data_IF_383782599781
#
_entry.id   IF_383782599781
#
_cell.length_a   1.000
_cell.length_b   1.000
_cell.length_c   1.000
_cell.angle_alpha   90.00
_cell.angle_beta   90.00
_cell.angle_gamma   90.00
#
_symmetry.space_group_name_H-M   'P 1'
#
loop_
_entity.id
_entity.type
_entity.pdbx_description
1 polymer ?
#
# COMPACT_ATOMS: atom_id res chain seq x y z
N UNK A 1 -21.29 4.84 -0.90
CA UNK A 1 -20.44 6.28 -1.17
C UNK A 1 -20.08 6.90 0.39
N UNK A 2 -20.80 7.08 1.40
CA UNK A 2 -19.96 6.95 2.70
C UNK A 2 -19.31 6.74 2.87
N UNK A 3 -19.30 5.69 3.34
CA UNK A 3 -18.05 4.87 3.49
C UNK A 3 -16.82 4.68 2.96
N UNK A 4 -16.67 4.89 1.60
CA UNK A 4 -15.68 5.13 1.12
C UNK A 4 -14.80 6.64 1.24
N UNK A 5 -16.04 7.74 1.10
CA UNK A 5 -15.54 8.91 1.84
C UNK A 5 -14.95 8.95 3.03
N UNK A 6 -15.35 7.90 3.78
CA UNK A 6 -14.75 8.15 5.59
C UNK A 6 -13.43 7.47 5.57
N UNK A 7 -13.11 6.17 4.78
CA UNK A 7 -11.91 5.42 4.50
C UNK A 7 -10.61 6.42 3.77
N UNK A 8 -11.08 7.43 2.45
CA UNK A 8 -10.06 8.10 1.77
C UNK A 8 -9.82 9.24 3.08
N UNK A 9 -10.64 9.87 3.80
CA UNK A 9 -10.66 10.82 4.96
C UNK A 9 -8.99 10.40 6.03
N UNK A 10 -9.80 9.05 6.71
CA UNK A 10 -9.14 8.52 7.82
C UNK A 10 -7.81 8.44 7.00
N UNK A 11 -7.38 7.81 5.78
CA UNK A 11 -6.21 7.82 5.24
C UNK A 11 -5.41 8.84 5.20
N UNK A 12 -5.70 9.68 4.47
CA UNK A 12 -4.96 10.80 4.39
C UNK A 12 -4.86 11.33 5.91
N UNK A 13 -5.65 11.84 6.50
CA UNK A 13 -5.38 11.54 8.32
C UNK A 13 -4.72 10.73 8.61
N UNK A 14 -4.16 9.80 7.87
CA UNK A 14 -3.25 9.01 9.13
C UNK A 14 -2.12 9.03 8.76
N UNK A 15 -1.81 10.05 7.80
CA UNK A 15 -0.34 10.62 6.96
C UNK A 15 -0.29 12.54 7.30
N UNK A 16 -0.83 12.67 8.10
CA UNK A 16 -0.99 13.85 8.81
C UNK A 16 -0.70 13.69 10.29
N UNK A 17 -0.95 12.60 10.74
CA UNK A 17 -1.02 12.23 11.77
C UNK A 17 1.25 11.97 11.94
N UNK A 18 1.94 12.43 13.58
CA UNK A 18 3.21 12.87 13.82
C UNK A 18 3.35 10.77 14.08
N UNK A 19 3.57 10.13 12.79
CA UNK A 19 3.52 8.74 12.92
C UNK A 19 5.00 8.74 12.42
N UNK A 20 5.97 7.87 12.16
CA UNK A 20 6.71 7.35 11.21
C UNK A 20 6.65 7.45 10.04
N UNK A 21 7.27 7.90 9.16
CA UNK A 21 7.40 7.72 7.77
C UNK A 21 6.92 6.17 7.48
N UNK A 22 6.03 5.83 6.47
CA UNK A 22 6.05 4.69 5.74
C UNK A 22 4.51 3.16 6.92
N UNK A 23 4.47 4.25 7.45
CA UNK A 23 3.58 3.96 9.03
C UNK A 23 2.19 3.94 8.43
N UNK A 24 1.80 4.19 7.37
CA UNK A 24 0.12 3.98 6.17
C UNK A 24 0.61 3.24 5.70
N UNK A 25 -0.79 2.49 5.61
CA UNK A 25 -1.08 1.21 4.84
C UNK A 25 -1.19 1.44 3.32
N UNK A 26 -0.76 2.64 2.88
CA UNK A 26 -1.11 2.50 1.46
C UNK A 26 -0.65 2.02 0.18
N UNK A 27 0.41 0.91 0.43
CA UNK A 27 1.26 -0.32 -0.22
C UNK A 27 0.12 -1.19 -0.20
N UNK A 28 -0.65 -1.74 1.01
CA UNK A 28 -1.36 -2.94 1.34
C UNK A 28 -2.73 -2.44 0.46
N UNK A 29 -3.09 -1.22 0.64
CA UNK A 29 -4.44 -1.05 -0.21
C UNK A 29 -4.10 -0.98 -1.44
N UNK A 30 -3.17 -0.33 -2.40
CA UNK A 30 -2.76 -0.89 -3.73
C UNK A 30 -2.70 -1.98 -4.26
N UNK A 31 -2.55 -2.89 -3.43
CA UNK A 31 -1.96 -4.12 -3.55
C UNK A 31 -4.03 -4.73 -3.47
N UNK A 32 -4.51 -4.80 -2.20
CA UNK A 32 -5.97 -5.32 -2.56
C UNK A 32 -6.48 -4.82 -3.47
N UNK A 33 -6.27 -3.16 -3.76
CA UNK A 33 -7.14 -2.86 -4.99
C UNK A 33 -8.24 -3.79 -6.07
N UNK A 34 -7.11 -4.42 -6.68
CA UNK A 34 -7.57 -5.15 -7.77
C UNK A 34 -8.33 -6.54 -7.71
N UNK A 35 -7.99 -6.53 -6.36
CA UNK A 35 -9.07 -7.85 -5.70
C UNK A 35 -10.37 -7.37 -4.97
N UNK A 36 -10.96 -5.91 -4.98
CA UNK A 36 -12.20 -5.49 -4.49
C UNK A 36 -12.78 -4.55 -5.23
N UNK A 37 -12.19 -4.59 -6.15
CA UNK A 37 -12.80 -3.08 -7.33
C UNK A 37 -11.92 -3.53 -8.72
N UNK A 38 -12.96 -3.65 -10.10
CA UNK A 38 -12.70 -3.69 -11.58
C UNK A 38 -11.87 -2.43 -11.96
N UNK A 39 -12.49 -0.68 -10.76
CA UNK A 39 -12.32 0.20 -11.59
C UNK A 39 -10.48 0.70 -11.50
N UNK A 40 -9.94 1.23 -12.26
CA UNK A 40 -8.76 1.91 -12.33
C UNK A 40 -8.91 2.70 -11.42
N UNK A 41 -9.83 3.64 -11.11
CA UNK A 41 -9.83 4.66 -10.13
C UNK A 41 -9.61 4.29 -8.87
N UNK A 42 -10.15 2.86 -8.42
CA UNK A 42 -9.80 2.40 -7.09
C UNK A 42 -8.57 1.82 -6.72
N UNK A 43 -7.93 1.51 -8.21
CA UNK A 43 -6.20 1.36 -8.22
C UNK A 43 -5.74 2.11 -7.04
N UNK A 44 -5.80 3.49 -8.17
CA UNK A 44 -4.83 4.70 -7.88
C UNK A 44 -5.51 5.07 -6.58
N UNK A 45 -6.31 5.02 -5.84
CA UNK A 45 -6.42 5.89 -4.61
C UNK A 45 -5.83 6.49 -3.35
N UNK A 46 -4.85 5.70 -3.45
CA UNK A 46 -3.80 5.49 -2.67
C UNK A 46 -2.89 5.94 -3.28
N UNK A 47 -2.46 6.75 -4.63
CA UNK A 47 -1.75 7.79 -5.36
C UNK A 47 -2.75 8.95 -4.59
N UNK A 48 -3.32 8.99 -4.68
CA UNK A 48 -3.95 10.29 -4.70
C UNK A 48 -4.40 10.82 -2.96
N UNK A 49 -4.60 9.38 -2.90
CA UNK A 49 -4.32 10.20 -0.57
C UNK A 49 -2.46 10.53 -0.65
N UNK A 50 -1.93 9.72 -1.21
CA UNK A 50 -0.66 10.32 -1.03
C UNK A 50 -0.39 11.53 -1.73
N UNK A 51 -0.76 12.30 -2.89
CA UNK A 51 -0.66 13.54 -3.75
C UNK A 51 -1.58 14.36 -2.72
N UNK A 52 -2.81 13.92 -2.00
CA UNK A 52 -3.43 14.82 -1.31
C UNK A 52 -2.75 15.22 0.11
N UNK A 53 -1.86 14.51 0.73
CA UNK A 53 -1.19 14.69 1.92
C UNK A 53 0.44 15.56 1.97
N UNK A 54 0.72 15.23 0.33
CA UNK A 54 1.71 15.55 0.52
C UNK A 54 1.97 17.28 -0.32
N UNK A 55 0.44 17.77 -0.61
CA UNK A 55 0.05 18.97 -0.63
C UNK A 55 0.45 19.51 0.43
N UNK A 56 0.31 19.44 1.71
CA UNK A 56 0.13 19.49 3.21
C UNK A 56 1.71 19.36 4.02
N UNK A 57 1.82 18.09 3.42
CA UNK A 57 3.30 18.04 4.38
C UNK A 57 4.86 18.81 3.21
N UNK A 58 4.38 19.19 2.32
CA UNK A 58 5.47 19.48 1.54
C UNK A 58 6.18 18.41 0.55
N UNK A 59 6.28 18.77 -0.91
CA UNK A 59 6.77 18.13 -2.14
C UNK A 59 8.46 18.38 -1.26
N UNK A 60 8.83 16.95 -2.24
CA UNK A 60 10.55 16.56 -1.82
C UNK A 60 10.91 16.22 -3.27
N UNK A 61 12.07 15.93 -3.32
CA UNK A 61 13.02 15.80 -4.76
C UNK A 61 12.47 14.09 -5.22
N UNK A 62 12.65 12.91 -4.15
CA UNK A 62 12.29 11.82 -4.39
C UNK A 62 10.99 11.12 -4.23
N UNK A 63 9.88 12.25 -4.54
CA UNK A 63 8.81 11.77 -4.60
C UNK A 63 8.42 10.72 -5.95
N UNK A 64 9.55 11.34 -6.77
CA UNK A 64 9.11 10.37 -8.20
C UNK A 64 9.26 8.71 -8.18
N UNK A 65 10.15 8.53 -7.33
CA UNK A 65 10.42 7.04 -6.96
C UNK A 65 9.28 6.60 -6.37
N UNK A 66 9.06 7.05 -4.71
CA UNK A 66 7.79 6.73 -4.25
C UNK A 66 6.68 7.05 -4.74
N UNK A 67 6.64 7.44 -5.67
CA UNK A 67 4.89 7.15 -6.55
C UNK A 67 4.99 6.31 -7.29
N UNK A 68 5.80 6.05 -8.29
CA UNK A 68 6.12 5.36 -9.37
C UNK A 68 6.19 3.93 -8.41
N UNK A 69 6.64 3.88 -7.79
CA UNK A 69 6.46 2.20 -6.61
C UNK A 69 5.02 2.08 -6.83
N UNK A 70 4.41 2.67 -5.63
CA UNK A 70 2.86 2.85 -5.30
C UNK A 70 2.10 2.81 -6.57
N UNK A 71 2.53 3.25 -7.58
CA UNK A 71 1.85 2.97 -8.87
C UNK A 71 1.59 1.86 -9.50
N UNK A 72 2.99 0.97 -9.63
CA UNK A 72 3.34 -0.30 -10.22
C UNK A 72 2.48 -1.47 -9.33
N UNK A 73 1.91 -1.32 -8.08
CA UNK A 73 2.08 -2.74 -6.93
C UNK A 73 0.45 -2.80 -6.99
N UNK A 74 -0.73 -1.98 -7.60
CA UNK A 74 -1.81 -2.77 -8.06
C UNK A 74 -1.57 -3.45 -9.48
N UNK A 75 -0.71 -3.15 -10.68
CA UNK A 75 -0.50 -4.39 -11.54
C UNK A 75 0.44 -5.27 -11.25
N UNK A 76 0.86 -5.29 -10.17
CA UNK A 76 1.86 -6.76 -9.77
C UNK A 76 0.92 -7.33 -9.11
N UNK A 77 0.10 -6.85 -8.03
CA UNK A 77 -1.18 -7.39 -7.48
C UNK A 77 -2.16 -8.07 -8.40
N UNK A 78 -2.56 -7.54 -9.81
CA UNK A 78 -3.32 -7.96 -10.88
C UNK A 78 -2.76 -9.33 -11.52
N UNK A 79 -1.04 -9.47 -11.01
CA UNK A 79 -0.68 -10.64 -12.21
C UNK A 79 -0.23 -11.48 -11.14
N UNK A 80 -0.17 -11.33 -10.17
CA UNK A 80 -0.08 -12.33 -8.47
C UNK A 80 -1.29 -12.73 -8.09
N UNK A 81 -1.70 -13.52 -7.45
CA UNK A 81 -3.13 -13.69 -7.51
C UNK A 81 -3.35 -14.27 -5.80
N UNK A 82 -1.99 -14.59 -4.81
CA UNK A 82 -1.88 -14.48 -3.63
C UNK A 82 -1.06 -13.00 -3.27
N UNK A 83 -2.31 -12.46 -2.24
CA UNK A 83 -2.14 -11.10 -2.18
C UNK A 83 -1.00 -10.87 -1.11
N UNK A 84 -0.08 -11.72 -0.35
CA UNK A 84 0.77 -11.80 0.51
C UNK A 84 2.14 -11.51 -0.26
N UNK A 85 1.88 -12.55 -1.49
CA UNK A 85 3.36 -12.59 -2.12
C UNK A 85 2.98 -10.93 -3.30
N UNK A 86 2.39 -11.28 -3.72
CA UNK A 86 1.97 -9.79 -4.31
C UNK A 86 2.25 -8.60 -3.57
N UNK A 87 2.58 -8.26 -2.28
CA UNK A 87 2.85 -7.30 -1.29
C UNK A 87 4.28 -7.52 -1.22
N UNK A 88 4.85 -8.98 -0.87
CA UNK A 88 6.16 -8.57 -0.78
C UNK A 88 6.77 -8.49 -2.25
N UNK A 89 6.54 -9.04 -3.22
CA UNK A 89 6.83 -8.58 -4.47
C UNK A 89 7.06 -6.59 -4.70
N UNK A 90 5.78 -5.94 -4.51
CA UNK A 90 5.37 -4.22 -4.50
C UNK A 90 5.72 -4.21 -3.58
N UNK A 91 6.98 -4.21 -2.68
CA UNK A 91 7.65 -3.58 -1.36
C UNK A 91 9.00 -4.16 -2.04
N UNK A 92 9.45 -5.10 -2.50
CA UNK A 92 10.73 -5.08 -3.07
C UNK A 92 10.72 -3.70 -3.94
N UNK A 93 10.09 -3.74 -5.14
CA UNK A 93 9.41 -2.63 -5.95
C UNK A 93 9.83 -1.45 -5.16
N UNK A 94 9.18 -1.01 -4.59
CA UNK A 94 9.08 0.04 -3.28
C UNK A 94 10.91 0.04 -2.32
N UNK A 95 10.98 -0.90 -2.02
CA UNK A 95 12.60 -1.14 -1.09
C UNK A 95 13.58 -0.38 -2.33
N UNK A 96 13.77 -1.08 -3.79
CA UNK A 96 14.66 -0.50 -4.26
C UNK A 96 14.50 1.26 -4.95
N UNK A 97 13.07 1.45 -5.61
CA UNK A 97 13.33 2.31 -6.23
C UNK A 97 13.52 3.78 -5.16
N UNK A 98 12.89 3.51 -4.18
CA UNK A 98 12.64 5.04 -2.71
C UNK A 98 13.70 4.77 -2.58
N UNK A 99 14.72 3.94 -2.46
CA UNK A 99 16.15 3.90 -2.10
C UNK A 99 17.30 4.49 -3.16
N UNK A 100 16.89 4.87 -3.77
CA UNK A 100 17.67 4.93 -5.57
C UNK A 100 18.45 6.51 -5.23
N UNK A 101 19.47 6.60 -5.31
CA UNK A 101 19.33 8.13 -4.65
C UNK A 101 19.77 8.75 -3.35
N UNK A 102 19.45 7.67 -2.38
CA UNK A 102 19.00 7.95 -0.97
C UNK A 102 20.68 8.12 -0.36
N UNK A 103 20.71 8.45 0.61
CA UNK A 103 21.65 8.65 1.77
C UNK A 103 22.32 6.85 2.09
N UNK A 104 21.10 6.13 2.18
CA UNK A 104 21.47 4.96 2.61
C UNK A 104 20.94 4.27 1.16
N UNK A 105 22.10 3.45 0.23
CA UNK A 105 21.71 2.30 -0.49
C UNK A 105 20.37 1.60 -0.19
N UNK A 106 19.85 0.83 -1.32
CA UNK A 106 18.86 0.18 -0.89
C UNK A 106 18.92 -1.02 -0.08
N UNK A 107 20.04 -1.52 -0.26
CA UNK A 107 20.34 -3.20 0.50
C UNK A 107 21.57 -2.66 1.75
N UNK A 108 20.67 -1.13 2.68
CA UNK A 108 21.38 -1.37 3.65
C UNK A 108 20.58 -1.47 4.67
N UNK A 109 20.67 -1.71 5.83
CA UNK A 109 20.25 -2.07 7.28
C UNK A 109 18.87 -1.34 7.63
N UNK A 110 19.49 0.28 7.98
CA UNK A 110 18.96 1.08 7.82
C UNK A 110 17.66 1.62 6.50
N UNK A 111 17.78 1.30 5.54
CA UNK A 111 16.71 1.37 4.69
C UNK A 111 15.93 0.48 4.91
N UNK A 112 16.29 -0.95 5.26
CA UNK A 112 15.11 -1.93 5.45
C UNK A 112 14.75 -2.07 6.27
N UNK A 113 15.22 -1.04 7.95
CA UNK A 113 13.99 -1.03 8.50
C UNK A 113 13.25 -0.27 8.79
N UNK A 114 13.79 0.96 7.87
CA UNK A 114 12.98 2.33 7.02
C UNK A 114 11.53 1.59 6.40
N UNK A 115 11.78 0.90 5.90
CA UNK A 115 10.82 0.18 4.37
C UNK A 115 9.78 -0.62 5.28
N UNK A 116 10.65 -1.76 6.42
CA UNK A 116 9.61 -2.77 6.83
C UNK A 116 8.16 -2.24 7.68
N UNK A 117 8.16 -1.03 7.61
CA UNK A 117 7.25 -0.56 8.27
C UNK A 117 5.87 -0.54 7.33
N UNK A 118 6.10 -0.20 6.07
CA UNK A 118 5.04 0.39 4.98
C UNK A 118 4.92 -1.63 4.94
N UNK A 119 5.44 -2.65 4.73
CA UNK A 119 5.55 -4.04 4.65
C UNK A 119 4.40 -4.81 5.70
N UNK A 120 4.90 -4.01 7.27
CA UNK A 120 3.93 -4.61 8.51
C UNK A 120 2.57 -3.55 8.22
N UNK A 121 2.64 -2.53 7.52
CA UNK A 121 1.08 -1.92 7.81
C UNK A 121 0.60 -2.55 6.63
N UNK A 122 1.37 -2.98 5.78
CA UNK A 122 0.23 -3.43 4.50
C UNK A 122 -0.16 -4.83 4.91
N UNK A 123 0.69 -5.55 5.27
CA UNK A 123 0.16 -6.55 6.13
C UNK A 123 -1.30 -7.38 7.29
N UNK A 124 -0.99 -6.09 7.64
CA UNK A 124 -2.18 -5.68 8.54
C UNK A 124 -3.54 -5.01 8.11
N UNK A 125 -3.66 -4.23 6.65
CA UNK A 125 -4.73 -4.39 5.93
C UNK A 125 -5.06 -5.60 5.02
N UNK A 126 -3.93 -6.97 4.89
CA UNK A 126 -4.57 -7.82 4.03
C UNK A 126 -4.94 -8.80 5.18
N UNK A 127 -4.56 -9.08 6.13
CA UNK A 127 -4.65 -9.77 7.50
C UNK A 127 -6.26 -9.46 7.60
N UNK A 128 -6.38 -8.15 7.90
CA UNK A 128 -8.12 -7.39 7.95
C UNK A 128 -8.95 -7.95 7.43
N UNK A 129 -8.80 -7.95 5.95
CA UNK A 129 -9.22 -8.49 4.86
C UNK A 129 -9.64 -9.53 5.13
N UNK A 130 -9.00 -10.34 5.05
CA UNK A 130 -8.85 -12.10 5.21
C UNK A 130 -9.90 -12.52 6.14
N UNK A 131 -9.83 -11.61 7.37
CA UNK A 131 -10.61 -11.94 8.22
C UNK A 131 -12.13 -11.58 8.16
N UNK A 132 -12.07 -10.08 7.64
CA UNK A 132 -13.34 -9.31 7.30
C UNK A 132 -13.90 -10.56 6.45
N UNK A 133 -13.25 -11.14 5.07
CA UNK A 133 -14.01 -12.12 4.51
C UNK A 133 -14.83 -13.44 4.89
N UNK A 134 -13.39 -13.95 5.80
CA UNK A 134 -13.58 -15.42 6.35
C UNK A 134 -15.22 -14.96 7.43
N UNK A 135 -15.49 -13.99 8.03
CA UNK A 135 -16.23 -13.91 9.06
C UNK A 135 -17.63 -13.35 8.05
N UNK A 136 -17.55 -12.93 7.01
CA UNK A 136 -18.91 -12.09 6.72
C UNK A 136 -19.16 -13.34 5.56
N UNK A 137 -18.21 -14.65 4.71
CA UNK A 137 -18.29 -15.59 3.83
C UNK A 137 -18.66 -16.76 4.71
N UNK A 138 -18.56 -17.13 5.84
CA UNK A 138 -18.47 -18.18 6.43
C UNK A 138 -18.63 -19.69 5.81
N UNK A 139 -16.86 -19.68 5.70
CA UNK A 139 -16.54 -20.99 5.08
C UNK A 139 -16.51 -21.83 3.86
N UNK A 140 -17.62 -21.17 3.48
CA UNK A 140 -17.99 -22.51 2.26
C UNK A 140 -17.63 -21.65 0.62
N UNK A 141 -16.82 -21.05 0.72
CA UNK A 141 -16.55 -20.01 -0.91
C UNK A 141 -15.27 -19.83 -0.78
N UNK A 142 -14.27 -19.79 0.36
CA UNK A 142 -12.70 -19.54 0.21
C UNK A 142 -11.85 -20.33 -0.84
N UNK A 143 -12.33 -21.57 -0.63
CA UNK A 143 -11.50 -22.20 -1.11
C UNK A 143 -11.22 -22.38 -2.71
N UNK A 144 -11.61 -21.86 -3.37
CA UNK A 144 -11.96 -21.64 -4.73
C UNK A 144 -10.75 -20.32 -5.73
N UNK A 145 -10.01 -19.77 -4.86
CA UNK A 145 -9.12 -18.58 -5.00
C UNK A 145 -7.96 -18.60 -4.32
N UNK A 146 -7.35 -19.45 -4.03
CA UNK A 146 -5.93 -20.31 -3.38
C UNK A 146 -5.07 -20.40 -4.79
#
# INVERSE_FOLDING_TARGET
MKSLLFLFTALVLSRLLPLPPNSEPLLGLAVIAPHIAKSLWVWFAPLLVMLVSDIIIGFHGHMIFTYTALAIAPFVSRYISNMYTALGCSWLVWHVLANLGQTYPPFSVEALVFDIRLLVSGLLIIITLDFLRKVMYNGKSYEKIG
#
